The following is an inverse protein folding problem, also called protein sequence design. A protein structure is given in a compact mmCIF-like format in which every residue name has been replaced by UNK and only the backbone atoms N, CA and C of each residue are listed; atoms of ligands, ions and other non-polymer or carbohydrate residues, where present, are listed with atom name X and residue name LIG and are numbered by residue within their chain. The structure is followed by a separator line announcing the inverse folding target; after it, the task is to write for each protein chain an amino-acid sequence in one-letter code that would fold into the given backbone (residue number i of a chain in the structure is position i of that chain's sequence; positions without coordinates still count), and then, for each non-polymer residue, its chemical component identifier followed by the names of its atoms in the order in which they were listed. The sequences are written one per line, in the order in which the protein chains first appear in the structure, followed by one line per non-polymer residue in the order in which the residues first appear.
data_IF_543554331124
#
_entry.id   IF_543554331124
#
_cell.length_a   1.000
_cell.length_b   1.000
_cell.length_c   1.000
_cell.angle_alpha   90.00
_cell.angle_beta   90.00
_cell.angle_gamma   90.00
#
_symmetry.space_group_name_H-M   'P 1'
#
loop_
_entity.id
_entity.type
_entity.pdbx_description
1 polymer ?
#
# COMPACT_ATOMS: atom_id res chain seq x y z
N UNK A 1 5.97 -5.81 13.86
CA UNK A 1 5.50 -7.69 13.74
C UNK A 1 6.16 -8.06 13.18
N UNK A 2 6.17 -9.14 13.31
CA UNK A 2 7.36 -10.20 12.53
C UNK A 2 6.82 -10.40 11.33
N UNK A 3 7.84 -10.84 9.84
CA UNK A 3 6.89 -10.60 8.83
C UNK A 3 6.51 -12.11 8.49
N UNK A 4 6.11 -13.35 9.28
CA UNK A 4 5.17 -14.21 8.91
C UNK A 4 4.14 -13.77 9.38
N UNK A 5 4.47 -12.78 10.57
CA UNK A 5 2.66 -12.56 11.12
C UNK A 5 2.04 -11.44 10.34
N UNK A 6 3.00 -10.28 9.60
CA UNK A 6 2.39 -9.50 8.84
C UNK A 6 2.06 -9.78 7.47
N UNK A 7 2.93 -11.01 6.86
CA UNK A 7 2.52 -11.19 5.90
C UNK A 7 1.05 -12.31 5.81
N UNK A 8 1.12 -13.28 6.63
CA UNK A 8 -0.17 -13.92 6.97
C UNK A 8 -1.45 -12.98 7.50
N UNK A 9 -1.24 -11.68 8.14
CA UNK A 9 -2.37 -10.61 8.49
C UNK A 9 -2.20 -10.01 6.95
N UNK A 10 -1.74 -9.42 5.70
CA UNK A 10 -2.30 -8.74 4.70
C UNK A 10 -3.20 -9.96 4.26
N UNK A 11 -2.60 -11.29 4.30
CA UNK A 11 -4.00 -12.69 3.46
C UNK A 11 -5.25 -12.44 4.37
N UNK A 12 -4.97 -12.61 5.85
CA UNK A 12 -6.26 -12.77 6.26
C UNK A 12 -7.58 -11.49 6.69
N UNK A 13 -6.72 -10.17 6.11
CA UNK A 13 -7.31 -8.63 6.79
C UNK A 13 -7.60 -8.30 5.16
N UNK A 14 -6.32 -7.80 4.64
CA UNK A 14 -6.51 -7.29 2.98
C UNK A 14 -6.85 -7.75 2.41
N UNK A 15 -6.30 -8.68 1.33
CA UNK A 15 -6.96 -10.13 0.75
C UNK A 15 -8.04 -9.92 0.92
N UNK A 16 -8.54 -10.72 2.05
CA UNK A 16 -9.56 -11.34 2.23
C UNK A 16 -11.01 -10.73 2.13
N UNK A 17 -10.64 -9.42 2.33
CA UNK A 17 -12.21 -8.51 2.03
C UNK A 17 -11.58 -7.61 0.99
N UNK A 18 -10.52 -7.28 -0.08
CA UNK A 18 -10.37 -6.94 -1.29
C UNK A 18 -11.44 -7.30 -2.05
N UNK A 19 -11.75 -8.37 -2.53
CA UNK A 19 -13.08 -8.86 -3.84
C UNK A 19 -14.01 -7.95 -3.33
N UNK A 20 -14.48 -8.32 -1.89
CA UNK A 20 -15.86 -7.78 -1.43
C UNK A 20 -15.73 -6.32 -1.00
N UNK A 21 -15.02 -5.77 -0.99
CA UNK A 21 -14.84 -4.17 -0.85
C UNK A 21 -15.10 -3.59 -2.07
N UNK A 22 -14.02 -4.29 -3.07
CA UNK A 22 -13.87 -3.84 -4.81
C UNK A 22 -15.34 -3.61 -5.39
N UNK A 23 -16.90 -4.67 -4.79
CA UNK A 23 -17.65 -5.09 -5.78
C UNK A 23 -18.87 -3.76 -4.64
N UNK A 24 -18.35 -3.06 -3.82
CA UNK A 24 -19.35 -2.53 -3.43
C UNK A 24 -19.04 -1.07 -3.91
N UNK A 25 -18.26 -0.92 -4.91
CA UNK A 25 -18.17 0.74 -5.75
C UNK A 25 -19.34 0.11 -7.08
N UNK A 26 -19.49 1.30 -7.63
CA UNK A 26 -20.58 1.19 -8.83
C UNK A 26 -19.46 0.50 -9.70
N UNK A 27 -20.29 -0.31 -10.63
CA UNK A 27 -19.31 -0.62 -12.05
C UNK A 27 -17.73 -0.21 -12.30
N UNK A 28 -18.83 1.02 -13.47
CA UNK A 28 -18.61 2.21 -14.17
C UNK A 28 -16.80 2.49 -13.13
N UNK A 29 -17.04 2.71 -12.08
CA UNK A 29 -16.14 3.34 -10.80
C UNK A 29 -15.36 2.58 -10.67
N UNK A 30 -15.72 1.22 -10.29
CA UNK A 30 -14.39 -0.02 -10.15
C UNK A 30 -13.37 -0.39 -11.33
N UNK A 31 -14.25 0.06 -12.97
CA UNK A 31 -13.89 -0.58 -13.93
C UNK A 31 -12.95 0.76 -13.96
N UNK A 32 -12.90 1.97 -13.97
CA UNK A 32 -12.21 3.09 -13.90
C UNK A 32 -11.28 3.07 -12.82
N UNK A 33 -11.09 2.54 -12.10
CA UNK A 33 -9.72 2.08 -11.08
C UNK A 33 -8.95 1.48 -11.83
N UNK A 34 -9.59 -0.07 -12.23
CA UNK A 34 -8.97 -1.15 -12.56
C UNK A 34 -8.05 -0.88 -13.55
N UNK A 35 -8.52 -0.04 -14.95
CA UNK A 35 -8.42 1.09 -15.60
C UNK A 35 -7.02 1.78 -15.55
N UNK A 36 -7.27 2.31 -14.38
CA UNK A 36 -6.14 3.37 -14.41
C UNK A 36 -4.97 2.20 -14.03
N UNK A 37 -4.71 1.42 -13.59
CA UNK A 37 -3.87 0.39 -12.98
C UNK A 37 -3.50 -0.68 -14.41
N UNK A 38 -4.00 0.04 -15.38
CA UNK A 38 -3.74 -0.94 -16.71
C UNK A 38 -4.41 -1.97 -17.21
N UNK A 39 -5.23 -2.76 -16.74
CA UNK A 39 -6.13 -3.65 -16.84
C UNK A 39 -7.32 -3.41 -17.10
N UNK A 40 -8.18 -4.69 -18.05
CA UNK A 40 -9.00 -4.40 -19.18
C UNK A 40 -10.35 -4.74 -17.72
N UNK A 41 -9.94 -5.74 -17.25
CA UNK A 41 -11.15 -6.26 -16.18
C UNK A 41 -10.66 -6.31 -14.68
N UNK A 42 -11.08 -6.26 -13.35
CA UNK A 42 -10.64 -6.45 -11.98
C UNK A 42 -9.89 -8.10 -11.73
N UNK A 43 -10.63 -9.08 -12.83
CA UNK A 43 -9.86 -10.68 -12.71
C UNK A 43 -9.00 -10.55 -13.45
N UNK A 44 -8.72 -9.43 -13.99
CA UNK A 44 -7.14 -9.69 -14.78
C UNK A 44 -6.01 -9.19 -14.14
N UNK A 45 -6.10 -8.28 -13.28
CA UNK A 45 -5.41 -7.61 -11.93
C UNK A 45 -5.70 -8.97 -10.81
N UNK A 46 -6.32 -9.67 -10.57
CA UNK A 46 -6.08 -10.68 -9.68
C UNK A 46 -5.74 -11.69 -10.39
N UNK A 47 -5.84 -12.13 -11.53
CA UNK A 47 -5.09 -13.07 -12.18
C UNK A 47 -3.51 -13.33 -12.00
N UNK A 48 -3.26 -11.44 -12.58
CA UNK A 48 -1.94 -10.88 -12.60
C UNK A 48 -1.10 -11.20 -11.32
N UNK A 49 -1.66 -11.01 -9.76
CA UNK A 49 -1.56 -11.17 -8.59
C UNK A 49 -1.58 -12.54 -8.09
N UNK A 50 -2.46 -13.62 -8.48
CA UNK A 50 -2.18 -14.58 -8.29
C UNK A 50 -1.03 -15.42 -8.68
N UNK A 51 -0.59 -15.13 -10.34
CA UNK A 51 0.37 -15.98 -10.09
C UNK A 51 1.31 -15.23 -9.44
N UNK A 52 1.47 -13.98 -9.18
CA UNK A 52 3.11 -13.86 -8.43
C UNK A 52 2.80 -14.33 -6.96
N UNK A 53 1.73 -14.84 -6.43
CA UNK A 53 1.21 -14.89 -4.74
C UNK A 53 2.21 -16.83 -5.42
N UNK A 54 1.81 -17.58 -6.62
CA UNK A 54 1.97 -18.69 -6.58
C UNK A 54 3.69 -19.08 -7.31
N UNK A 55 4.28 -18.14 -7.80
CA UNK A 55 5.63 -18.10 -7.76
C UNK A 55 6.29 -17.72 -6.67
N UNK A 56 5.97 -16.76 -5.66
CA UNK A 56 6.52 -16.24 -4.64
C UNK A 56 6.16 -17.29 -3.44
N UNK A 57 5.27 -17.97 -3.53
CA UNK A 57 4.83 -19.45 -2.33
C UNK A 57 5.70 -20.47 -3.09
N UNK A 58 6.08 -20.88 -4.03
CA UNK A 58 6.81 -21.87 -4.54
C UNK A 58 8.30 -21.74 -4.07
N UNK A 59 8.97 -20.49 -4.54
CA UNK A 59 10.41 -20.06 -3.94
C UNK A 59 10.33 -20.10 -2.36
N UNK A 60 9.08 -19.60 -1.41
CA UNK A 60 8.99 -19.68 -0.07
C UNK A 60 9.20 -21.33 0.74
N UNK A 61 8.55 -21.46 -0.15
CA UNK A 61 8.08 -23.66 0.04
C UNK A 61 9.45 -24.15 0.12
N UNK A 62 10.57 -23.87 -1.38
CA UNK A 62 11.50 -24.46 -1.62
C UNK A 62 12.54 -23.83 -0.14
N UNK A 63 12.65 -22.84 -0.30
CA UNK A 63 13.72 -22.51 1.30
C UNK A 63 13.17 -23.24 2.14
N UNK A 64 11.75 -22.94 2.24
CA UNK A 64 11.56 -24.03 3.87
C UNK A 64 11.89 -25.31 3.91
N UNK A 65 12.19 -26.11 2.81
CA UNK A 65 11.71 -27.70 2.71
C UNK A 65 13.49 -27.73 2.19
N UNK A 66 14.27 -26.81 2.29
CA UNK A 66 15.62 -26.67 2.01
C UNK A 66 16.06 -27.35 0.37
N UNK A 67 15.06 -27.19 -0.52
CA UNK A 67 14.79 -27.71 -2.23
C UNK A 67 15.59 -26.27 -2.90
N UNK A 68 16.43 -27.44 -4.26
CA UNK A 68 16.84 -26.35 -4.71
C UNK A 68 15.74 -25.76 -5.69
N UNK A 69 15.30 -24.34 -6.27
CA UNK A 69 15.01 -23.70 -6.93
C UNK A 69 15.54 -22.96 -7.81
N UNK A 70 14.58 -22.43 -9.47
CA UNK A 70 15.35 -21.60 -10.29
C UNK A 70 15.42 -20.18 -9.64
N UNK A 71 16.31 -19.75 -9.72
CA UNK A 71 16.46 -17.82 -10.19
C UNK A 71 15.96 -17.53 -11.44
N UNK A 72 14.75 -17.47 -11.56
CA UNK A 72 14.49 -16.87 -13.01
C UNK A 72 14.84 -15.58 -12.83
N UNK A 73 14.81 -15.30 -14.32
CA UNK A 73 14.76 -13.50 -14.93
C UNK A 73 13.65 -13.22 -15.32
N UNK A 74 12.38 -12.78 -14.79
CA UNK A 74 11.48 -12.47 -15.24
C UNK A 74 11.23 -10.90 -15.84
N UNK A 75 11.05 -11.68 -17.78
CA UNK A 75 10.25 -10.55 -18.47
C UNK A 75 9.27 -10.18 -17.62
N UNK A 76 8.51 -9.37 -16.93
CA UNK A 76 7.27 -8.95 -16.01
C UNK A 76 6.21 -8.33 -16.84
N UNK A 77 6.19 -8.01 -17.98
CA UNK A 77 5.57 -7.64 -19.03
C UNK A 77 4.65 -8.93 -19.54
N UNK A 78 5.40 -10.16 -19.76
CA UNK A 78 5.64 -11.34 -20.74
C UNK A 78 4.81 -12.13 -19.66
N UNK A 79 5.42 -11.72 -18.43
CA UNK A 79 4.69 -12.68 -17.67
C UNK A 79 3.22 -12.69 -17.12
N UNK A 80 3.45 -11.01 -16.59
CA UNK A 80 2.18 -10.26 -16.75
C UNK A 80 0.54 -10.59 -17.44
N UNK A 81 1.29 -10.77 -18.79
CA UNK A 81 0.52 -10.83 -19.94
C UNK A 81 -0.15 -12.41 -19.74
N UNK A 82 0.39 -13.32 -19.72
CA UNK A 82 0.60 -14.78 -20.12
C UNK A 82 -0.34 -14.88 -18.15
N UNK A 83 0.02 -14.37 -17.55
CA UNK A 83 -1.04 -14.73 -16.48
C UNK A 83 -2.58 -14.41 -17.14
N UNK A 84 -2.81 -13.32 -17.30
CA UNK A 84 -4.11 -12.89 -17.65
C UNK A 84 -4.43 -13.93 -18.69
N UNK A 85 -3.55 -14.05 -19.83
CA UNK A 85 -4.64 -14.76 -21.11
C UNK A 85 -4.81 -16.62 -20.71
N UNK A 86 -3.84 -17.07 -19.48
CA UNK A 86 -4.32 -17.99 -18.59
C UNK A 86 -5.82 -17.95 -18.21
N UNK A 87 -6.35 -17.27 -17.75
CA UNK A 87 -7.91 -17.20 -17.02
C UNK A 87 -8.96 -16.10 -17.81
N UNK A 88 -8.21 -15.54 -19.17
CA UNK A 88 -9.21 -14.71 -20.30
C UNK A 88 -10.40 -15.60 -20.00
N UNK A 89 -10.91 -16.76 -20.26
CA UNK A 89 -11.61 -17.50 -20.52
C UNK A 89 -12.41 -18.06 -19.97
N UNK A 90 -11.88 -17.91 -18.73
CA UNK A 90 -12.74 -18.23 -17.27
C UNK A 90 -14.07 -17.20 -16.71
N UNK A 91 -15.11 -18.01 -16.17
CA UNK A 91 -16.15 -17.29 -15.30
C UNK A 91 -15.40 -16.65 -14.71
N UNK A 92 -16.50 -16.07 -14.08
CA UNK A 92 -15.63 -14.64 -13.28
C UNK A 92 -15.65 -15.16 -11.76
N UNK A 93 -17.38 -15.89 -11.82
CA UNK A 93 -17.38 -16.54 -10.06
C UNK A 93 -16.44 -17.69 -10.39
N UNK A 94 -15.81 -18.34 -10.97
CA UNK A 94 -15.37 -19.65 -11.08
C UNK A 94 -13.66 -19.03 -10.57
N UNK A 95 -13.53 -18.05 -11.35
CA UNK A 95 -12.05 -17.37 -11.03
C UNK A 95 -12.30 -16.62 -9.56
N UNK A 96 -12.71 -16.30 -9.15
CA UNK A 96 -12.94 -15.19 -7.78
C UNK A 96 -12.98 -16.48 -6.71
N UNK A 97 -13.67 -17.98 -7.12
CA UNK A 97 -13.73 -19.10 -5.97
C UNK A 97 -12.16 -19.37 -6.13
N UNK A 98 -11.05 -19.65 -7.28
CA UNK A 98 -10.12 -19.57 -7.25
C UNK A 98 -8.95 -19.02 -6.55
N UNK A 99 -9.29 -17.89 -6.51
CA UNK A 99 -8.44 -16.80 -5.96
C UNK A 99 -8.61 -16.56 -4.37
N UNK A 100 -9.37 -16.80 -3.82
CA UNK A 100 -10.46 -17.29 -2.61
C UNK A 100 -9.79 -18.53 -2.01
N UNK A 101 -10.11 -19.33 -2.43
CA UNK A 101 -9.32 -21.05 -2.02
C UNK A 101 -7.77 -20.82 -1.92
N UNK A 102 -6.85 -20.39 -3.01
CA UNK A 102 -5.69 -20.09 -3.17
C UNK A 102 -5.37 -19.07 -1.81
N UNK A 103 -5.98 -18.15 -1.77
CA UNK A 103 -5.90 -17.03 -0.52
C UNK A 103 -5.48 -17.85 1.03
N UNK A 104 -6.81 -18.66 0.96
CA UNK A 104 -6.90 -19.55 2.19
C UNK A 104 -5.73 -20.63 2.27
N UNK A 105 -5.33 -21.31 1.51
CA UNK A 105 -4.24 -22.49 1.12
C UNK A 105 -3.04 -21.61 1.84
N UNK A 106 -2.38 -20.52 0.82
CA UNK A 106 -1.22 -20.04 1.41
C UNK A 106 -1.22 -19.25 2.62
N UNK A 107 -2.36 -18.70 3.63
CA UNK A 107 -2.24 -18.74 4.92
C UNK A 107 -2.24 -19.86 5.64
N UNK A 108 -2.80 -20.86 5.49
CA UNK A 108 -2.08 -21.73 6.51
C UNK A 108 -1.09 -22.86 5.68
N UNK A 109 -0.36 -22.61 4.59
CA UNK A 109 1.06 -22.93 4.46
C UNK A 109 1.56 -21.63 5.06
N UNK A 110 1.86 -20.76 4.96
CA UNK A 110 2.55 -19.55 5.36
C UNK A 110 2.25 -20.08 7.15
N UNK A 111 1.55 -20.60 7.95
CA UNK A 111 1.35 -20.72 9.08
C UNK A 111 1.47 -22.16 9.39
N UNK A 112 1.92 -23.10 8.46
CA UNK A 112 2.59 -24.61 8.73
C UNK A 112 4.62 -24.17 8.62
N UNK A 113 4.93 -23.34 8.00
CA UNK A 113 6.25 -22.83 8.07
C UNK A 113 6.67 -22.82 9.49
N UNK A 114 8.28 -23.21 9.87
CA UNK A 114 8.96 -22.46 11.03
C UNK A 114 9.22 -21.51 10.98
N UNK A 115 8.75 -20.05 12.04
CA UNK A 115 9.00 -19.14 12.12
C UNK A 115 10.57 -18.65 11.91
N UNK A 116 11.31 -19.33 12.12
CA UNK A 116 13.28 -19.17 11.64
C UNK A 116 13.25 -18.65 9.96
N UNK A 117 12.34 -19.16 9.20
CA UNK A 117 12.30 -19.64 7.66
C UNK A 117 12.05 -17.98 7.31
N UNK A 118 11.24 -17.05 8.20
CA UNK A 118 11.10 -15.76 7.75
C UNK A 118 12.29 -14.90 8.33
N UNK A 119 13.39 -15.15 8.61
CA UNK A 119 14.84 -14.43 9.14
C UNK A 119 15.34 -14.62 7.85
N UNK A 120 15.20 -15.27 6.67
CA UNK A 120 15.69 -15.77 5.45
C UNK A 120 15.34 -14.00 4.59
N UNK A 121 16.52 -13.25 4.06
CA UNK A 121 16.00 -12.27 3.61
C UNK A 121 15.31 -12.29 2.20
N UNK A 122 15.46 -13.72 1.52
CA UNK A 122 14.86 -13.94 0.54
C UNK A 122 13.76 -13.94 0.61
N UNK A 123 13.03 -14.71 1.47
CA UNK A 123 11.82 -14.99 2.38
C UNK A 123 10.87 -13.82 2.29
N UNK A 124 11.73 -12.84 3.20
CA UNK A 124 11.23 -11.53 3.60
C UNK A 124 10.75 -10.87 2.42
N UNK A 125 11.90 -10.79 1.41
CA UNK A 125 11.44 -9.98 -0.08
C UNK A 125 10.46 -10.27 -1.01
N UNK A 126 9.82 -11.92 -0.90
CA UNK A 126 8.70 -12.30 -1.76
C UNK A 126 7.69 -11.95 -0.70
N UNK A 127 8.02 -12.26 0.74
CA UNK A 127 6.69 -12.07 1.16
C UNK A 127 6.02 -10.18 0.99
N UNK A 128 7.16 -9.42 0.86
CA UNK A 128 7.18 -8.29 1.28
C UNK A 128 6.56 -7.85 -0.73
N UNK A 129 7.22 -9.01 -1.79
CA UNK A 129 6.36 -7.94 -3.26
C UNK A 129 5.54 -8.59 -3.07
N UNK A 130 4.79 -9.96 -2.65
CA UNK A 130 3.81 -10.51 -3.26
C UNK A 130 2.84 -10.75 -2.23
N UNK A 131 2.66 -10.25 -1.21
CA UNK A 131 1.49 -10.01 -0.03
C UNK A 131 1.33 -8.53 0.21
N UNK A 132 2.43 -7.64 0.73
CA UNK A 132 2.32 -6.39 1.20
C UNK A 132 2.80 -5.37 0.44
N UNK A 133 3.51 -5.25 -0.43
CA UNK A 133 3.28 -3.77 -1.63
C UNK A 133 2.99 -4.19 -2.72
N UNK A 134 2.55 -5.66 -3.10
CA UNK A 134 1.08 -5.71 -4.48
C UNK A 134 0.03 -5.10 -3.43
N UNK A 135 -0.27 -5.20 -2.13
CA UNK A 135 -2.16 -4.73 -2.08
C UNK A 135 -1.76 -2.87 -2.15
N UNK A 136 -0.67 -2.24 -2.15
CA UNK A 136 -0.27 -1.08 -3.00
C UNK A 136 -0.35 -0.37 -4.02
N UNK A 137 0.58 -1.38 -4.27
CA UNK A 137 0.73 -1.00 -5.75
C UNK A 137 -0.66 -1.50 -6.39
N UNK A 138 -1.46 -1.94 -6.17
CA UNK A 138 -2.88 -2.38 -6.92
C UNK A 138 -3.87 -1.72 -6.03
N UNK A 139 -3.74 -0.35 -5.39
CA UNK A 139 -4.62 0.14 -4.89
C UNK A 139 -5.81 0.62 -5.32
N UNK A 140 -6.57 -0.18 -5.87
CA UNK A 140 -8.21 0.13 -6.48
C UNK A 140 -9.39 -0.02 -5.37
N UNK A 141 -8.89 -0.38 -3.94
CA UNK A 141 -9.98 -0.16 -2.53
C UNK A 141 -8.76 0.30 -1.55
N UNK A 142 -9.32 1.09 -0.53
CA UNK A 142 -8.52 1.12 0.61
C UNK A 142 -9.04 0.97 1.47
N UNK A 143 -8.58 0.60 2.52
CA UNK A 143 -9.31 0.15 3.97
C UNK A 143 -8.25 0.39 5.46
N UNK A 144 -8.56 0.21 6.50
CA UNK A 144 -8.24 1.02 7.35
C UNK A 144 -6.71 -0.31 7.99
N UNK A 145 -6.83 -1.47 7.69
CA UNK A 145 -6.06 -2.27 7.70
C UNK A 145 -4.63 -1.96 6.92
N UNK A 146 -4.93 -1.06 5.64
CA UNK A 146 -3.87 -1.20 4.77
C UNK A 146 -2.96 0.50 5.71
N UNK A 147 -3.74 1.13 5.87
CA UNK A 147 -3.51 2.21 6.00
C UNK A 147 -2.90 2.79 7.48
N UNK A 148 -3.45 1.82 8.25
CA UNK A 148 -2.95 1.82 9.90
C UNK A 148 -1.35 0.67 9.38
N UNK A 149 -1.02 -0.21 8.74
CA UNK A 149 0.13 -0.96 8.00
C UNK A 149 0.74 -0.19 7.64
N UNK A 150 0.83 0.81 6.85
CA UNK A 150 1.41 1.93 5.87
C UNK A 150 2.05 2.65 7.23
N UNK A 151 1.10 3.11 8.05
CA UNK A 151 1.02 3.90 9.15
C UNK A 151 2.77 3.27 9.56
N UNK A 152 2.11 2.17 10.30
CA UNK A 152 3.02 1.55 11.41
C UNK A 152 4.21 1.10 11.16
N UNK A 153 4.10 0.62 9.78
CA UNK A 153 5.40 -0.42 8.81
C UNK A 153 6.21 -0.10 8.14
N UNK A 154 5.83 0.87 7.33
CA UNK A 154 6.41 2.01 6.13
C UNK A 154 7.18 3.50 6.47
N UNK A 155 6.35 3.66 6.93
CA UNK A 155 6.89 5.45 7.36
C UNK A 155 7.75 5.41 8.30
N UNK A 156 8.26 4.86 9.13
CA UNK A 156 9.31 4.55 10.37
C UNK A 156 10.29 4.28 9.09
N UNK A 157 10.30 3.55 8.45
CA UNK A 157 11.54 3.33 7.34
C UNK A 157 11.60 4.23 6.39
N UNK A 158 11.28 5.27 6.16
CA UNK A 158 11.53 6.41 5.46
C UNK A 158 12.50 7.27 5.30
N UNK A 159 12.50 7.14 7.49
CA UNK A 159 14.08 8.37 8.11
C UNK A 159 14.91 7.16 7.86
N UNK A 160 14.82 6.03 7.74
CA UNK A 160 15.86 5.09 8.58
C UNK A 160 16.47 4.73 7.03
N UNK A 161 15.93 4.51 5.88
CA UNK A 161 16.50 4.60 4.54
C UNK A 161 17.00 5.80 3.99
N UNK A 162 16.42 6.65 4.40
CA UNK A 162 17.10 8.60 3.85
C UNK A 162 18.77 8.13 4.36
N UNK A 163 18.66 8.22 5.95
CA UNK A 163 19.91 8.28 6.58
C UNK A 163 21.12 7.00 6.37
N UNK A 164 20.76 6.02 5.33
CA UNK A 164 21.39 4.92 5.08
C UNK A 164 22.06 5.28 3.65
N UNK A 165 21.20 6.42 3.26
CA UNK A 165 21.78 6.12 1.90
C UNK A 165 23.03 7.38 1.20
N UNK A 166 23.98 6.92 0.88
CA UNK A 166 25.32 7.30 0.52
C UNK A 166 25.31 8.88 -0.09
N UNK A 167 24.74 8.77 -1.04
CA UNK A 167 24.03 9.98 -1.87
C UNK A 167 22.64 10.28 -1.65
N UNK A 168 22.32 11.20 -1.00
CA UNK A 168 21.25 12.02 -0.32
C UNK A 168 20.91 12.93 -1.50
N UNK A 169 21.61 13.43 -2.02
CA UNK A 169 21.50 14.45 -2.72
C UNK A 169 20.72 14.12 -3.69
N UNK A 170 21.31 12.85 -4.31
CA UNK A 170 20.44 12.46 -5.59
C UNK A 170 19.02 11.83 -5.28
N UNK A 171 18.95 11.56 -4.42
CA UNK A 171 17.20 11.14 -3.43
C UNK A 171 16.59 12.88 -3.84
N UNK A 172 17.01 13.76 -3.04
CA UNK A 172 16.34 15.02 -2.81
C UNK A 172 16.48 15.93 -4.21
N UNK A 173 17.04 15.52 -4.99
CA UNK A 173 16.99 16.23 -6.62
C UNK A 173 16.14 15.66 -7.11
N UNK A 174 15.61 14.34 -7.01
CA UNK A 174 14.70 13.27 -7.88
C UNK A 174 13.04 13.83 -7.30
N UNK A 175 13.00 13.92 -5.66
CA UNK A 175 11.85 14.55 -4.63
C UNK A 175 11.80 15.87 -5.54
N UNK A 176 12.51 16.76 -5.93
CA UNK A 176 12.21 18.14 -6.34
C UNK A 176 12.72 18.71 -4.51
N UNK A 177 13.34 18.33 -3.44
CA UNK A 177 13.45 19.34 -2.31
C UNK A 177 14.47 19.60 -2.12
N UNK A 178 14.75 20.38 -1.24
CA UNK A 178 15.82 20.99 -0.89
C UNK A 178 16.24 20.23 0.48
N UNK A 179 15.92 19.95 1.39
CA UNK A 179 16.09 19.20 2.42
C UNK A 179 15.04 18.35 2.34
N UNK A 180 15.48 17.25 3.23
CA UNK A 180 14.42 15.85 3.76
C UNK A 180 13.70 15.84 4.16
N UNK A 181 13.58 17.17 5.45
CA UNK A 181 12.64 18.17 6.25
C UNK A 181 11.67 18.47 5.46
N UNK A 182 11.81 18.94 4.35
CA UNK A 182 10.88 19.68 3.39
C UNK A 182 9.25 18.79 3.30
N UNK A 183 10.49 17.10 3.07
CA UNK A 183 9.27 16.16 2.14
C UNK A 183 8.47 15.61 3.58
N UNK A 184 9.34 15.94 4.90
CA UNK A 184 8.61 15.84 6.03
C UNK A 184 7.74 16.38 6.40
N UNK A 185 7.97 17.70 6.04
CA UNK A 185 6.71 18.61 6.32
C UNK A 185 5.55 18.83 5.31
N UNK A 186 5.79 18.28 3.97
CA UNK A 186 5.02 17.86 3.21
C UNK A 186 4.03 16.65 3.55
N UNK A 187 4.38 15.27 4.00
CA UNK A 187 3.77 14.53 4.54
C UNK A 187 2.62 15.13 5.65
N UNK A 188 3.65 15.33 6.79
CA UNK A 188 3.02 16.01 7.85
C UNK A 188 1.63 16.87 7.74
N UNK A 189 1.64 17.61 6.55
CA UNK A 189 0.66 18.50 6.04
C UNK A 189 -0.69 17.75 5.29
N UNK A 190 0.34 16.95 4.17
CA UNK A 190 -1.17 15.97 3.73
C UNK A 190 -1.74 15.23 4.68
N UNK A 191 -1.13 14.51 5.74
CA UNK A 191 -1.94 13.64 7.15
C UNK A 191 -2.60 14.92 7.76
N UNK A 192 -2.53 16.57 8.12
CA UNK A 192 -3.48 17.12 8.98
C UNK A 192 -4.72 17.33 7.68
N UNK A 193 -4.48 17.55 6.37
CA UNK A 193 -5.67 18.03 5.83
C UNK A 193 -6.81 16.52 5.45
N UNK A 194 -6.05 15.68 5.55
CA UNK A 194 -6.84 14.25 5.20
C UNK A 194 -7.06 13.64 6.58
N UNK A 195 -7.02 14.23 7.96
CA UNK A 195 -7.57 13.99 9.25
C UNK A 195 -8.89 14.90 9.22
N UNK A 196 -8.46 16.36 8.69
CA UNK A 196 -9.59 17.11 8.78
C UNK A 196 -10.79 16.79 8.08
N UNK A 197 -10.44 16.64 6.37
CA UNK A 197 -11.52 16.11 5.71
C UNK A 197 -12.19 14.86 6.27
N UNK A 198 -11.66 13.96 6.90
CA UNK A 198 -12.43 12.65 7.08
C UNK A 198 -13.30 13.35 8.12
N UNK A 199 -13.06 13.76 9.36
CA UNK A 199 -13.32 14.40 10.27
C UNK A 199 -14.69 15.23 10.02
N UNK A 200 -14.79 16.11 8.57
CA UNK A 200 -15.89 17.06 8.79
C UNK A 200 -16.73 15.87 7.95
N UNK A 201 -16.40 14.64 7.04
CA UNK A 201 -17.19 13.72 6.47
C UNK A 201 -17.75 12.85 7.42
N UNK A 202 -17.31 12.60 8.93
CA UNK A 202 -17.86 11.77 9.96
C UNK A 202 -18.72 12.72 10.36
N UNK A 203 -18.47 14.11 10.99
CA UNK A 203 -19.59 14.96 11.42
C UNK A 203 -20.57 15.43 10.07
N UNK A 204 -20.57 15.17 9.12
CA UNK A 204 -21.45 15.54 8.43
C UNK A 204 -21.48 14.53 7.10
N UNK A 205 -22.20 13.72 6.74
CA UNK A 205 -21.95 12.88 5.50
C UNK A 205 -22.18 13.11 4.34
N UNK A 206 -23.02 14.37 4.26
CA UNK A 206 -23.05 14.83 3.16
C UNK A 206 -21.80 16.66 3.09
N UNK A 207 -21.36 16.28 3.45
CA UNK A 207 -19.76 17.04 3.62
C UNK A 207 -19.21 16.42 2.16
N UNK A 208 -19.15 17.82 1.09
CA UNK A 208 -18.79 17.26 -0.22
C UNK A 208 -16.81 18.14 -0.09
N UNK A 209 -16.02 17.72 -0.39
CA UNK A 209 -15.07 18.08 -0.44
C UNK A 209 -14.50 18.14 -2.03
N UNK A 210 -14.18 20.07 -2.18
CA UNK A 210 -14.08 20.77 -3.20
C UNK A 210 -12.57 20.22 -3.91
N UNK A 211 -12.24 19.59 -4.95
CA UNK A 211 -11.42 19.27 -5.55
C UNK A 211 -10.61 20.40 -5.78
N UNK A 212 -9.11 20.44 -5.46
CA UNK A 212 -8.23 21.53 -5.33
C UNK A 212 -7.58 21.46 -6.91
N UNK A 213 -7.60 22.84 -7.38
CA UNK A 213 -6.92 22.85 -8.19
C UNK A 213 -5.19 22.40 -8.22
N UNK A 214 -4.34 21.99 -9.65
CA UNK A 214 -2.59 22.06 -9.36
C UNK A 214 -2.16 23.41 -8.82
N UNK A 215 -2.86 24.52 -8.99
CA UNK A 215 -2.10 25.73 -8.42
C UNK A 215 -2.20 26.07 -6.45
N UNK A 216 -3.62 25.15 -6.24
CA UNK A 216 -4.20 25.40 -5.09
C UNK A 216 -3.16 24.10 -4.36
N UNK A 217 -2.94 23.01 -5.14
CA UNK A 217 -1.93 22.05 -4.26
C UNK A 217 -0.53 22.79 -4.31
N UNK A 218 0.00 23.28 -5.71
CA UNK A 218 1.84 23.54 -5.49
C UNK A 218 1.52 24.54 -4.16
N UNK A 219 0.43 25.66 -4.35
CA UNK A 219 0.66 26.58 -2.97
C UNK A 219 0.55 25.75 -1.32
N UNK A 220 -0.33 25.42 -1.70
CA UNK A 220 -0.65 24.12 -0.10
C UNK A 220 0.85 23.71 -0.25
N UNK A 221 1.64 23.10 -0.58
CA UNK A 221 3.14 22.04 -0.80
C UNK A 221 3.74 23.65 -0.30
N UNK A 222 4.09 24.36 -1.23
CA UNK A 222 4.72 25.48 -0.66
C UNK A 222 4.78 26.23 0.68
N UNK A 223 3.67 26.34 1.59
CA UNK A 223 3.11 26.80 2.33
C UNK A 223 3.96 25.74 3.35
N UNK A 224 3.37 24.65 3.38
CA UNK A 224 4.16 22.96 3.79
C UNK A 224 5.51 24.03 4.29
N UNK A 225 6.10 23.75 3.51
CA UNK A 225 7.38 23.86 3.69
C UNK A 225 8.16 25.18 4.57
N UNK A 226 7.59 26.36 3.69
CA UNK A 226 7.84 27.56 4.63
C UNK A 226 7.70 27.49 5.84
N UNK A 227 6.60 27.13 6.52
CA UNK A 227 5.97 27.10 7.91
C UNK A 227 7.18 26.26 8.65
N UNK A 228 7.76 24.91 8.04
CA UNK A 228 9.06 24.25 8.78
C UNK A 228 10.43 24.84 8.44
N UNK A 229 10.46 25.91 7.83
CA UNK A 229 12.33 26.31 7.20
C UNK A 229 12.95 26.71 8.44
N UNK A 230 12.30 27.19 9.48
CA UNK A 230 13.03 28.25 10.54
C UNK A 230 13.44 26.86 11.55
N UNK A 231 12.54 25.27 11.36
CA UNK A 231 13.06 24.46 12.42
C UNK A 231 14.41 23.81 12.22
N UNK A 232 14.52 23.58 12.76
CA UNK A 232 16.03 21.84 12.87
C UNK A 232 15.71 21.20 12.50
N UNK A 233 16.96 20.10 12.03
CA UNK A 233 16.57 18.80 11.33
C UNK A 233 15.73 18.14 12.61
N UNK A 234 16.50 17.64 13.48
CA UNK A 234 15.54 16.78 14.33
C UNK A 234 14.29 17.35 15.29
N UNK A 235 14.12 18.61 14.92
CA UNK A 235 12.75 19.01 15.27
C UNK A 235 11.74 18.91 14.19
N UNK A 236 12.28 18.53 13.37
CA UNK A 236 10.71 18.28 12.14
C UNK A 236 11.18 16.96 12.20
N UNK A 237 11.84 15.81 12.65
CA UNK A 237 11.84 14.55 12.39
C UNK A 237 10.91 13.98 13.79
N UNK A 238 11.51 14.75 15.21
CA UNK A 238 10.11 14.66 15.96
C UNK A 238 8.68 14.93 15.49
N UNK A 239 8.59 16.13 15.38
CA UNK A 239 7.10 16.62 14.67
C UNK A 239 6.29 15.12 13.92
N UNK A 240 7.20 14.80 12.61
CA UNK A 240 6.58 13.86 11.95
C UNK A 240 6.36 12.41 12.65
N UNK A 241 7.19 11.87 13.57
CA UNK A 241 6.92 10.77 14.44
C UNK A 241 5.61 11.19 15.38
N UNK A 242 5.39 12.40 15.96
CA UNK A 242 3.90 12.46 16.62
C UNK A 242 3.81 12.92 16.01
N UNK A 243 3.12 12.97 14.72
CA UNK A 243 2.12 13.37 13.62
C UNK A 243 1.64 11.92 13.28
N UNK A 244 2.98 11.11 13.21
CA UNK A 244 2.36 9.69 12.41
C UNK A 244 1.66 8.65 13.97
N UNK A 245 1.99 8.82 15.01
CA UNK A 245 1.10 8.73 16.19
C UNK A 245 0.16 9.24 16.36
N UNK A 246 -0.05 10.44 16.27
CA UNK A 246 -1.66 10.95 15.97
C UNK A 246 -2.25 10.31 14.90
N UNK A 247 -2.28 10.01 13.62
CA UNK A 247 -3.09 9.60 12.53
C UNK A 247 -2.56 8.31 12.77
N UNK A 248 -1.65 7.75 13.77
CA UNK A 248 -2.36 6.13 13.85
C UNK A 248 -3.69 5.92 14.77
N UNK A 249 -3.77 6.98 15.78
CA UNK A 249 -4.29 6.97 16.51
C UNK A 249 -5.83 7.69 15.87
N UNK A 250 -5.78 8.49 15.31
CA UNK A 250 -7.32 9.12 14.45
C UNK A 250 -7.41 7.92 13.54
N UNK A 251 -7.17 7.03 12.90
CA UNK A 251 -7.04 6.19 12.38
C UNK A 251 -8.20 4.73 13.18
N UNK A 252 -7.18 4.40 14.16
CA UNK A 252 -7.75 3.59 15.19
C UNK A 252 -9.08 3.61 15.74
N UNK A 253 -9.39 4.81 16.20
CA UNK A 253 -10.67 5.86 16.28
C UNK A 253 -11.58 5.55 15.57
N UNK A 254 -11.28 5.69 14.06
CA UNK A 254 -12.47 6.01 13.22
C UNK A 254 -13.06 4.47 13.35
N UNK A 255 -14.78 4.95 13.33
CA UNK A 255 -15.84 3.86 12.88
C UNK A 255 -15.51 3.23 11.52
N UNK A 256 -15.34 1.86 11.45
CA UNK A 256 -15.27 0.77 10.73
C UNK A 256 -16.09 1.20 9.11
N UNK A 257 -17.35 1.66 9.68
CA UNK A 257 -18.22 1.87 8.10
C UNK A 257 -17.63 2.85 7.68
N UNK A 258 -16.91 3.95 8.47
CA UNK A 258 -16.77 5.21 7.34
C UNK A 258 -15.58 4.81 6.44
N UNK A 259 -14.95 3.82 6.56
CA UNK A 259 -14.28 3.36 5.01
C UNK A 259 -14.85 2.49 4.24
N UNK A 260 -16.15 2.16 4.44
CA UNK A 260 -17.24 2.36 3.02
C UNK A 260 -17.36 3.83 2.38
N UNK A 261 -17.16 4.95 2.77
CA UNK A 261 -16.97 6.02 2.00
C UNK A 261 -15.89 6.38 0.93
N UNK A 262 -16.71 6.11 -0.21
CA UNK A 262 -15.23 6.45 -1.15
C UNK A 262 -14.26 7.62 -1.14
N UNK A 263 -14.82 8.64 -0.81
CA UNK A 263 -13.82 9.85 -0.29
C UNK A 263 -13.00 9.43 0.81
N UNK A 264 -13.54 9.22 1.49
CA UNK A 264 -12.86 8.31 2.71
C UNK A 264 -11.66 7.31 1.92
N UNK A 265 -11.83 6.74 1.44
CA UNK A 265 -11.25 5.86 0.74
C UNK A 265 -10.38 6.27 0.03
N UNK A 266 -10.30 7.10 -0.43
CA UNK A 266 -9.49 8.12 -1.88
C UNK A 266 -8.31 8.76 -0.92
N UNK A 267 -8.91 9.84 -0.20
CA UNK A 267 -8.51 10.50 0.62
C UNK A 267 -7.30 9.72 1.62
N UNK A 268 -7.40 8.45 2.08
CA UNK A 268 -6.68 7.48 2.78
C UNK A 268 -5.40 6.74 1.84
N UNK A 269 -5.90 6.34 0.86
CA UNK A 269 -5.56 5.73 -0.54
C UNK A 269 -4.11 6.81 -1.06
N UNK A 270 -4.09 8.28 -1.42
CA UNK A 270 -3.82 8.73 -2.18
C UNK A 270 -2.92 9.52 -0.73
N UNK A 271 -3.15 9.89 0.02
CA UNK A 271 -1.85 10.93 1.34
C UNK A 271 -1.17 10.12 2.19
N UNK A 272 -1.95 8.72 2.38
CA UNK A 272 -1.14 7.68 3.30
C UNK A 272 -0.51 6.59 2.54
N UNK A 273 -1.13 5.74 1.57
CA UNK A 273 -0.78 4.90 1.56
C UNK A 273 0.12 4.80 -0.42
N UNK A 274 -0.46 5.82 -0.92
CA UNK A 274 0.68 5.92 -2.33
C UNK A 274 1.60 7.12 -1.93
N UNK A 275 1.07 8.23 -1.67
CA UNK A 275 1.77 9.38 -1.11
C UNK A 275 3.18 8.54 -0.08
N UNK A 276 3.21 7.73 0.48
CA UNK A 276 4.39 6.94 0.93
C UNK A 276 5.10 6.20 -0.32
N UNK A 277 4.52 5.76 -1.03
CA UNK A 277 5.26 5.28 -2.07
C UNK A 277 5.77 6.23 -3.11
N UNK A 278 5.25 6.72 -3.16
CA UNK A 278 5.92 8.45 -3.52
C UNK A 278 7.04 9.13 -3.40
N UNK A 279 7.32 8.73 -2.17
CA UNK A 279 8.44 9.04 -1.45
C UNK A 279 9.67 8.48 -1.24
N UNK A 280 9.24 6.99 -1.66
CA UNK A 280 9.63 5.49 -0.67
C UNK A 280 11.20 5.55 -1.61
N UNK A 281 12.03 4.96 -0.90
CA UNK A 281 13.48 5.00 -1.72
C UNK A 281 13.79 3.46 -1.72
#
# INVERSE_FOLDING_TARGET
MNYKKRGIAFLENEWKTYVERFNRFPKDEGLKRVNAHGYAQFRDMLAHILAWWDEGMSIILAIAENREFERKKYDFDVFNADAVAKYKVWDEKEFLNLFETSRLKYVEVLKSIDESIFDNRRVKIWINAVFIHHAREHLVVCDKFLVLDTLENEYPTLIEKFDALEDKNEYLKKEGFERFEDILAHIIRWWDETMKVIENIKNNPTFEVKEPTTEDIDNFNKQAVEQFRSKSGDEVRNIFEQKQTEMIQFVKNLPENLFDNQTVQHWFAADVVEHFDEHNL
#
